data_IF_336061716478
#
_entry.id   IF_336061716478
#
_cell.length_a   1.000
_cell.length_b   1.000
_cell.length_c   1.000
_cell.angle_alpha   90.00
_cell.angle_beta   90.00
_cell.angle_gamma   90.00
#
_symmetry.space_group_name_H-M   'P 1'
#
loop_
_entity.id
_entity.type
_entity.pdbx_description
1 polymer ?
#
# COMPACT_ATOMS: atom_id res chain seq x y z
N UNK A 1 25.41 26.64 46.51
CA UNK A 1 25.15 25.37 46.02
C UNK A 1 24.61 24.09 45.69
N UNK A 2 24.25 23.76 46.85
CA UNK A 2 23.98 22.37 47.59
C UNK A 2 22.30 22.88 47.35
N UNK A 3 21.46 23.73 47.61
CA UNK A 3 20.02 24.08 47.39
C UNK A 3 19.73 24.29 45.69
N UNK A 4 20.54 24.60 44.69
CA UNK A 4 20.64 24.51 43.34
C UNK A 4 20.38 23.31 42.94
N UNK A 5 20.68 22.40 43.45
CA UNK A 5 20.92 21.06 42.84
C UNK A 5 19.73 20.54 43.34
N UNK A 6 19.31 20.85 44.13
CA UNK A 6 17.92 19.74 45.13
C UNK A 6 16.74 20.56 43.98
N UNK A 7 16.61 21.67 44.12
CA UNK A 7 15.50 22.71 42.80
C UNK A 7 15.80 21.68 41.56
N UNK A 8 16.68 21.54 40.86
CA UNK A 8 16.65 20.96 39.45
C UNK A 8 16.38 19.49 39.48
N UNK A 9 16.84 19.17 40.74
CA UNK A 9 16.32 17.26 40.91
C UNK A 9 14.62 17.04 41.04
N UNK A 10 13.69 18.41 42.08
CA UNK A 10 12.60 17.77 42.04
C UNK A 10 11.61 18.60 40.59
N UNK A 11 12.59 19.35 39.99
CA UNK A 11 11.79 19.67 38.40
C UNK A 11 12.09 18.27 37.41
N UNK A 12 13.04 17.70 38.11
CA UNK A 12 13.13 16.46 36.79
C UNK A 12 12.35 15.39 37.11
N UNK A 13 11.72 15.29 38.70
CA UNK A 13 10.90 14.34 39.10
C UNK A 13 9.46 14.46 38.80
N UNK A 14 9.08 16.39 38.65
CA UNK A 14 8.05 15.72 38.63
C UNK A 14 7.48 15.89 37.38
N UNK A 15 8.33 15.92 36.01
CA UNK A 15 8.41 15.84 34.62
C UNK A 15 8.74 14.61 34.13
N UNK A 16 9.13 13.68 35.05
CA UNK A 16 9.13 12.06 34.65
C UNK A 16 8.58 11.11 35.10
N UNK A 17 7.25 11.10 34.92
CA UNK A 17 6.18 9.34 34.83
C UNK A 17 6.32 8.93 33.83
N UNK A 18 7.14 7.83 33.89
CA UNK A 18 7.15 6.83 32.85
C UNK A 18 8.18 7.01 31.93
N UNK A 19 10.18 6.46 32.65
CA UNK A 19 10.55 5.48 31.30
C UNK A 19 11.68 5.07 32.14
N UNK A 20 12.03 3.73 32.19
CA UNK A 20 12.81 2.88 32.68
C UNK A 20 13.98 3.36 32.16
N UNK A 21 14.30 4.13 31.16
CA UNK A 21 15.65 4.42 30.64
C UNK A 21 15.87 5.80 31.46
N UNK A 22 15.28 6.84 32.15
CA UNK A 22 14.99 7.72 33.06
C UNK A 22 15.37 7.43 34.56
N UNK A 23 14.83 6.21 34.94
CA UNK A 23 15.22 5.69 36.35
C UNK A 23 16.88 5.37 36.44
N UNK A 24 17.62 4.57 35.03
CA UNK A 24 18.99 4.89 35.03
C UNK A 24 19.98 5.94 35.23
N UNK A 25 19.09 6.80 34.50
CA UNK A 25 19.97 8.04 34.44
C UNK A 25 20.06 8.69 35.85
N UNK A 26 18.82 8.79 36.27
CA UNK A 26 18.96 9.11 37.32
C UNK A 26 19.93 8.46 38.36
N UNK A 27 19.37 7.35 38.60
CA UNK A 27 20.61 6.41 39.51
C UNK A 27 21.72 6.41 39.42
N UNK A 28 22.30 6.93 37.97
CA UNK A 28 23.62 7.27 37.60
C UNK A 28 24.49 8.52 38.31
N UNK A 29 23.41 9.68 38.08
CA UNK A 29 23.41 11.24 38.53
C UNK A 29 23.97 10.95 39.97
N UNK A 30 23.01 10.01 40.80
CA UNK A 30 23.01 10.29 42.56
C UNK A 30 24.15 9.38 42.82
N UNK A 31 24.55 8.67 42.37
CA UNK A 31 25.64 7.75 42.53
C UNK A 31 27.55 8.40 42.22
N UNK A 32 27.16 9.30 41.03
CA UNK A 32 28.57 9.97 40.90
C UNK A 32 28.38 11.51 41.61
N UNK A 33 27.05 11.71 41.87
CA UNK A 33 27.09 13.14 43.42
C UNK A 33 27.75 12.78 44.76
N UNK A 34 27.43 11.07 44.83
CA UNK A 34 28.05 10.44 46.06
C UNK A 34 29.50 10.23 46.43
N UNK A 35 29.90 10.21 44.86
CA UNK A 35 31.07 10.07 45.35
C UNK A 35 32.27 11.80 44.88
N UNK A 36 31.54 12.42 45.11
CA UNK A 36 32.66 13.46 45.43
C UNK A 36 33.23 14.30 43.85
N UNK A 37 32.59 13.57 43.10
CA UNK A 37 33.02 13.74 41.74
C UNK A 37 32.56 14.37 40.46
N UNK A 38 32.05 15.68 40.91
CA UNK A 38 30.74 16.69 40.16
C UNK A 38 32.52 17.14 39.33
N UNK A 39 33.01 17.12 38.68
CA UNK A 39 33.43 18.02 37.34
C UNK A 39 32.59 17.65 36.47
N UNK A 40 31.44 17.67 36.13
CA UNK A 40 30.48 18.37 35.11
C UNK A 40 31.00 18.93 34.33
N UNK A 41 32.44 18.79 33.49
CA UNK A 41 32.38 19.82 32.34
C UNK A 41 31.30 19.73 31.33
N UNK A 42 30.52 20.51 31.34
CA UNK A 42 29.77 20.60 30.13
C UNK A 42 30.27 20.51 28.73
N UNK A 43 31.57 20.39 28.49
CA UNK A 43 31.66 20.72 27.18
C UNK A 43 32.40 18.75 26.83
N UNK A 44 31.81 17.82 27.63
CA UNK A 44 32.10 16.55 27.57
C UNK A 44 30.98 15.53 26.82
N UNK A 45 29.74 16.43 26.94
CA UNK A 45 28.74 16.29 26.13
C UNK A 45 29.12 16.67 24.06
N UNK A 46 30.54 16.05 23.79
CA UNK A 46 29.55 16.12 22.39
C UNK A 46 28.43 15.87 22.35
N UNK A 47 27.56 17.35 21.72
CA UNK A 47 26.06 17.04 20.59
C UNK A 47 26.69 15.68 19.55
N UNK A 48 26.29 14.92 19.97
CA UNK A 48 25.56 14.10 19.08
C UNK A 48 25.10 14.56 17.82
N UNK A 49 25.17 14.90 16.43
CA UNK A 49 25.87 15.38 15.59
C UNK A 49 24.18 15.43 15.63
N UNK A 50 23.65 16.75 15.73
CA UNK A 50 22.27 17.08 15.93
C UNK A 50 21.22 16.63 14.92
N UNK A 51 20.78 15.39 14.98
CA UNK A 51 20.50 15.12 14.22
C UNK A 51 18.60 15.79 13.90
N UNK A 52 18.76 16.43 12.77
CA UNK A 52 18.07 17.74 12.22
C UNK A 52 16.49 17.75 12.94
N UNK A 53 16.21 18.19 14.23
CA UNK A 53 15.43 17.69 14.80
C UNK A 53 13.34 17.45 13.67
N UNK A 54 13.48 18.24 12.83
CA UNK A 54 12.67 17.81 12.09
C UNK A 54 12.44 16.77 11.03
N UNK A 55 13.44 16.39 10.63
CA UNK A 55 13.97 15.06 10.21
C UNK A 55 13.45 13.98 11.33
N UNK A 56 14.17 14.20 12.41
CA UNK A 56 13.65 13.21 13.72
C UNK A 56 12.17 12.87 13.80
N UNK A 57 11.17 14.12 14.24
CA UNK A 57 9.70 14.45 14.39
C UNK A 57 9.09 13.40 12.83
N UNK A 58 9.63 14.04 11.66
CA UNK A 58 8.92 13.31 10.48
C UNK A 58 8.94 11.58 10.53
N UNK A 59 10.27 11.12 10.90
CA UNK A 59 10.40 9.74 10.97
C UNK A 59 9.81 9.12 11.63
N UNK A 60 9.83 9.64 13.17
CA UNK A 60 8.49 9.36 14.17
C UNK A 60 7.51 9.37 13.87
N UNK A 61 6.45 10.45 13.24
CA UNK A 61 5.66 10.47 12.10
C UNK A 61 5.35 9.44 11.33
N UNK A 62 6.41 8.99 10.18
CA UNK A 62 6.22 7.84 9.50
C UNK A 62 6.14 6.38 9.94
N UNK A 63 7.02 6.13 10.90
CA UNK A 63 6.91 5.10 11.89
C UNK A 63 5.41 4.88 12.75
N UNK A 64 4.94 6.15 13.05
CA UNK A 64 3.82 5.67 13.82
C UNK A 64 2.64 5.24 12.58
N UNK A 65 2.37 6.34 11.86
CA UNK A 65 1.41 5.80 10.95
C UNK A 65 1.50 4.42 10.21
N UNK A 66 2.90 3.92 9.87
CA UNK A 66 3.21 2.94 9.47
C UNK A 66 2.70 1.89 10.06
N UNK A 67 2.56 1.80 11.53
CA UNK A 67 3.00 0.56 12.95
C UNK A 67 1.31 0.44 12.86
N UNK A 68 0.89 2.00 12.83
CA UNK A 68 -0.88 2.04 13.06
C UNK A 68 -1.73 1.14 11.73
N UNK A 69 -1.06 1.31 10.67
CA UNK A 69 -1.58 0.52 9.49
C UNK A 69 -1.27 -0.90 9.39
N UNK A 70 -0.49 -1.15 9.70
CA UNK A 70 0.12 -2.75 10.03
C UNK A 70 -0.88 -3.82 10.16
N UNK A 71 -2.01 -4.04 10.92
CA UNK A 71 -2.73 -4.94 11.01
C UNK A 71 -3.83 -5.09 9.88
N UNK A 72 -4.33 -3.32 9.92
CA UNK A 72 -5.14 -3.35 8.54
C UNK A 72 -4.06 -4.65 7.69
N UNK A 73 -3.37 -3.65 6.72
CA UNK A 73 -2.72 -4.73 5.50
C UNK A 73 -2.46 -5.67 5.79
N UNK A 74 -1.58 -6.53 6.73
CA UNK A 74 -1.82 -7.48 7.12
C UNK A 74 -2.40 -8.65 7.05
N UNK A 75 -4.46 -8.09 7.68
CA UNK A 75 -5.14 -9.04 7.15
C UNK A 75 -5.56 -9.08 6.04
N UNK A 76 -5.52 -7.99 5.06
CA UNK A 76 -6.10 -7.75 4.13
C UNK A 76 -4.55 -8.98 3.59
N UNK A 77 -3.91 -8.87 3.39
CA UNK A 77 -2.32 -9.79 3.17
C UNK A 77 -2.73 -11.64 2.89
N UNK A 78 -3.32 -11.66 3.99
CA UNK A 78 -3.81 -12.87 4.53
C UNK A 78 -5.06 -13.51 3.65
N UNK A 79 -5.69 -12.49 3.38
CA UNK A 79 -6.93 -12.66 2.59
C UNK A 79 -6.67 -12.82 0.85
N UNK A 80 -5.97 -12.26 0.62
CA UNK A 80 -5.42 -11.90 -0.51
C UNK A 80 -4.54 -13.09 -0.88
N UNK A 81 -3.43 -13.64 0.05
CA UNK A 81 -2.90 -14.49 -0.20
C UNK A 81 -3.34 -16.15 -0.12
N UNK A 82 -4.37 -15.69 0.76
CA UNK A 82 -5.41 -16.90 0.79
C UNK A 82 -6.05 -17.23 -0.68
N UNK A 83 -6.71 -16.37 -1.02
CA UNK A 83 -7.45 -16.40 -2.30
C UNK A 83 -6.46 -17.18 -3.28
N UNK A 84 -5.36 -16.72 -3.37
CA UNK A 84 -4.00 -16.83 -4.42
C UNK A 84 -3.57 -18.44 -4.63
N UNK A 85 -3.65 -18.87 -2.85
CA UNK A 85 -3.25 -20.02 -2.64
C UNK A 85 -4.56 -21.19 -3.24
N UNK A 86 -5.84 -20.83 -2.88
CA UNK A 86 -6.80 -21.22 -3.56
C UNK A 86 -6.69 -21.44 -4.90
N UNK A 87 -6.46 -20.33 -5.65
CA UNK A 87 -6.55 -20.17 -6.65
C UNK A 87 -5.71 -21.60 -7.58
N UNK A 88 -4.59 -21.04 -6.76
CA UNK A 88 -2.92 -22.11 -7.38
C UNK A 88 -2.93 -23.53 -7.37
N UNK A 89 -4.07 -24.00 -6.62
CA UNK A 89 -4.27 -24.91 -5.77
C UNK A 89 -5.44 -26.02 -6.73
N UNK A 90 -6.07 -25.14 -7.50
CA UNK A 90 -7.46 -25.41 -8.16
C UNK A 90 -6.71 -25.85 -10.09
N UNK A 91 -5.44 -25.33 -9.94
CA UNK A 91 -4.86 -25.45 -11.52
C UNK A 91 -4.62 -26.73 -12.18
N UNK A 92 -4.73 -28.38 -11.09
CA UNK A 92 -4.58 -29.64 -11.71
C UNK A 92 -6.00 -29.78 -11.99
N UNK A 93 -6.95 -29.56 -11.51
CA UNK A 93 -8.23 -29.72 -11.48
C UNK A 93 -8.39 -29.28 -12.68
N UNK A 94 -8.28 -27.60 -12.46
CA UNK A 94 -8.78 -26.94 -14.27
C UNK A 94 -7.89 -28.00 -15.11
N UNK A 95 -6.68 -28.10 -15.20
CA UNK A 95 -5.97 -28.88 -16.49
C UNK A 95 -6.50 -30.13 -17.14
N UNK A 96 -7.01 -30.74 -15.78
CA UNK A 96 -7.71 -32.57 -16.36
C UNK A 96 -8.92 -31.78 -16.83
N UNK A 97 -9.60 -30.93 -16.63
CA UNK A 97 -11.47 -30.61 -16.95
C UNK A 97 -11.38 -29.67 -18.87
N UNK A 98 -9.57 -29.30 -18.58
CA UNK A 98 -9.75 -28.22 -19.87
C UNK A 98 -9.40 -29.78 -21.32
N UNK A 99 -8.00 -30.69 -20.81
CA UNK A 99 -8.03 -32.11 -21.42
C UNK A 99 -9.41 -32.57 -21.63
N UNK A 100 -10.60 -32.72 -20.74
CA UNK A 100 -11.70 -33.82 -21.01
C UNK A 100 -12.05 -32.80 -22.05
N UNK A 101 -12.34 -31.38 -21.78
CA UNK A 101 -13.32 -30.18 -22.87
C UNK A 101 -12.37 -30.65 -24.17
N UNK A 102 -11.07 -30.61 -24.47
CA UNK A 102 -10.57 -30.91 -25.85
C UNK A 102 -10.74 -32.18 -26.78
N UNK A 103 -11.10 -33.54 -25.97
CA UNK A 103 -11.69 -34.58 -26.20
C UNK A 103 -13.08 -34.72 -27.16
N UNK A 104 -13.95 -33.60 -26.20
CA UNK A 104 -15.46 -33.52 -26.93
C UNK A 104 -15.10 -32.46 -27.99
N UNK A 105 -14.35 -32.07 -28.39
CA UNK A 105 -14.39 -30.88 -30.06
C UNK A 105 -14.95 -31.47 -31.13
N UNK A 106 -14.87 -32.61 -31.48
CA UNK A 106 -15.15 -33.86 -32.57
C UNK A 106 -16.89 -33.62 -32.88
N UNK A 107 -17.52 -32.82 -31.50
CA UNK A 107 -19.07 -32.92 -31.53
C UNK A 107 -19.43 -31.20 -31.45
N UNK A 108 -18.83 -30.46 -31.40
CA UNK A 108 -19.38 -29.12 -31.45
C UNK A 108 -18.99 -28.21 -32.78
N UNK A 109 -20.00 -27.21 -32.26
CA UNK A 109 -19.84 -26.61 -33.73
C UNK A 109 -18.17 -26.09 -34.17
N UNK A 110 -17.74 -25.42 -35.00
CA UNK A 110 -16.56 -24.89 -35.16
C UNK A 110 -16.37 -23.69 -34.66
N UNK A 111 -17.21 -22.52 -34.36
CA UNK A 111 -17.18 -21.07 -33.69
C UNK A 111 -16.79 -21.77 -32.50
N UNK A 112 -18.08 -22.74 -31.72
CA UNK A 112 -17.58 -22.69 -30.48
C UNK A 112 -16.12 -23.23 -30.15
N UNK A 113 -16.22 -24.07 -30.90
CA UNK A 113 -14.19 -24.74 -31.25
C UNK A 113 -12.99 -23.47 -30.93
N UNK A 114 -13.27 -22.65 -31.65
CA UNK A 114 -12.46 -21.51 -31.86
C UNK A 114 -12.83 -21.00 -30.78
N UNK A 115 -13.99 -20.34 -29.76
CA UNK A 115 -14.08 -19.46 -28.45
C UNK A 115 -13.19 -20.61 -27.15
N UNK A 116 -13.35 -21.78 -27.18
CA UNK A 116 -13.26 -22.89 -26.35
C UNK A 116 -11.38 -22.77 -26.44
N UNK A 117 -10.93 -22.58 -27.49
CA UNK A 117 -9.76 -22.83 -27.95
C UNK A 117 -8.80 -21.81 -27.33
N UNK A 118 -9.38 -20.33 -28.00
CA UNK A 118 -8.41 -19.02 -27.21
C UNK A 118 -9.05 -18.95 -26.09
N UNK A 119 -9.92 -19.30 -25.05
CA UNK A 119 -10.35 -19.37 -23.64
C UNK A 119 -8.89 -20.35 -23.25
N UNK A 120 -9.16 -21.92 -23.74
CA UNK A 120 -8.28 -22.58 -22.97
C UNK A 120 -6.75 -22.04 -23.12
N UNK A 121 -6.33 -21.87 -24.24
CA UNK A 121 -4.83 -20.87 -24.55
C UNK A 121 -4.58 -19.78 -23.51
N UNK A 122 -5.49 -18.97 -23.16
CA UNK A 122 -5.15 -17.88 -22.48
C UNK A 122 -4.81 -18.78 -21.08
N UNK A 123 -5.36 -19.97 -20.77
CA UNK A 123 -5.13 -20.30 -19.69
C UNK A 123 -4.08 -22.19 -19.46
N UNK A 124 -3.34 -22.30 -20.44
CA UNK A 124 -2.51 -23.22 -20.78
C UNK A 124 -1.79 -23.53 -19.92
N UNK A 125 -1.04 -22.99 -19.77
CA UNK A 125 0.15 -23.06 -18.25
C UNK A 125 -0.48 -22.17 -16.85
N UNK A 126 0.44 -22.91 -16.00
CA UNK A 126 -0.17 -22.64 -14.48
C UNK A 126 0.18 -20.93 -14.36
N UNK A 127 1.09 -20.35 -15.32
CA UNK A 127 1.27 -18.90 -15.02
C UNK A 127 0.44 -18.17 -15.68
N UNK A 128 -0.38 -18.32 -16.75
CA UNK A 128 -1.27 -17.77 -17.63
C UNK A 128 -2.88 -18.07 -16.74
N UNK A 129 -3.00 -18.90 -16.09
CA UNK A 129 -4.12 -19.53 -15.46
C UNK A 129 -4.54 -18.80 -14.14
N UNK A 130 -3.23 -19.18 -13.40
CA UNK A 130 -2.98 -18.66 -12.51
C UNK A 130 -2.96 -16.59 -12.14
N UNK A 131 -2.60 -16.18 -13.29
CA UNK A 131 -2.19 -14.43 -13.43
C UNK A 131 -4.17 -13.83 -13.90
N UNK A 132 -4.64 -14.87 -14.46
CA UNK A 132 -5.83 -14.62 -14.82
C UNK A 132 -6.83 -15.25 -14.40
N UNK A 133 -6.80 -15.70 -13.71
CA UNK A 133 -8.17 -16.32 -12.63
C UNK A 133 -8.19 -15.91 -10.74
N UNK A 134 -6.69 -15.58 -10.92
CA UNK A 134 -6.85 -14.88 -9.50
C UNK A 134 -7.07 -13.60 -9.52
N UNK A 135 -7.48 -12.93 -10.16
CA UNK A 135 -8.37 -11.47 -9.80
C UNK A 135 -7.68 -10.28 -9.42
N UNK A 136 -5.88 -10.80 -9.50
CA UNK A 136 -4.76 -10.15 -8.34
C UNK A 136 -5.23 -8.53 -9.06
N UNK A 137 -5.43 -7.91 -10.13
CA UNK A 137 -5.59 -6.19 -10.31
C UNK A 137 -6.41 -6.14 -9.55
N UNK A 138 -7.99 -6.68 -9.67
CA UNK A 138 -9.13 -6.12 -8.97
C UNK A 138 -8.46 -5.80 -7.61
N UNK A 139 -7.81 -7.22 -6.90
CA UNK A 139 -7.60 -7.01 -5.29
C UNK A 139 -6.71 -5.96 -4.99
N UNK A 140 -5.58 -5.97 -5.61
CA UNK A 140 -4.82 -4.89 -5.78
C UNK A 140 -4.99 -3.82 -5.60
N UNK A 141 -6.01 -3.01 -6.75
CA UNK A 141 -6.78 -2.30 -6.48
C UNK A 141 -7.58 -1.44 -5.66
N UNK A 142 -8.17 -2.64 -5.31
CA UNK A 142 -9.36 -2.60 -3.96
C UNK A 142 -8.12 -2.29 -2.81
N UNK A 143 -7.10 -2.76 -2.29
CA UNK A 143 -6.30 -2.99 -1.24
C UNK A 143 -5.84 -0.96 -1.25
N UNK A 144 -5.71 -1.31 -2.14
CA UNK A 144 -4.82 0.47 -2.39
C UNK A 144 -5.52 1.73 -2.13
N UNK A 145 -6.93 1.48 -2.54
CA UNK A 145 -8.16 2.27 -2.86
C UNK A 145 -8.22 2.58 -1.13
N UNK A 146 -8.82 1.18 -0.14
CA UNK A 146 -9.25 1.19 0.81
C UNK A 146 -8.24 1.90 1.71
N UNK A 147 -6.62 1.49 1.78
CA UNK A 147 -6.16 1.81 2.99
C UNK A 147 -5.69 3.24 2.60
N UNK A 148 -5.99 3.83 0.97
CA UNK A 148 -5.69 5.12 0.90
C UNK A 148 -7.00 6.09 1.75
N UNK A 149 -8.66 5.08 1.86
CA UNK A 149 -9.54 6.27 2.05
C UNK A 149 -9.34 5.98 3.71
N UNK A 150 -9.25 4.96 4.03
CA UNK A 150 -8.71 4.41 5.62
C UNK A 150 -7.67 5.51 6.34
N UNK A 151 -6.57 6.00 6.09
CA UNK A 151 -5.86 6.79 5.76
C UNK A 151 -6.08 7.88 6.85
N UNK A 152 -7.26 8.99 5.58
CA UNK A 152 -7.57 9.72 5.82
C UNK A 152 -8.56 10.20 6.73
N UNK A 153 -9.56 8.73 6.76
CA UNK A 153 -10.80 9.05 7.77
C UNK A 153 -10.75 8.86 8.85
N UNK A 154 -9.36 8.22 9.05
CA UNK A 154 -9.15 8.02 10.71
C UNK A 154 -8.87 8.73 11.41
N UNK A 155 -8.54 9.95 11.04
CA UNK A 155 -8.15 11.36 11.50
C UNK A 155 -9.42 12.09 11.85
N UNK A 156 -10.39 12.03 11.22
CA UNK A 156 -11.73 12.37 11.29
C UNK A 156 -12.16 12.03 12.41
N UNK A 157 -12.26 10.62 13.25
CA UNK A 157 -12.90 10.28 14.22
C UNK A 157 -11.95 10.35 15.36
N UNK A 158 -12.48 11.24 16.31
CA UNK A 158 -12.18 11.63 17.39
C UNK A 158 -11.21 12.73 17.79
N UNK A 159 -10.87 13.08 18.98
CA UNK A 159 -10.02 14.03 19.50
C UNK A 159 -8.72 13.80 18.70
N UNK A 160 -8.08 12.48 17.69
CA UNK A 160 -6.98 12.59 17.00
C UNK A 160 -6.47 13.73 16.08
N UNK A 161 -7.50 14.24 15.71
CA UNK A 161 -7.17 15.59 14.67
C UNK A 161 -6.32 16.71 15.29
N UNK A 162 -7.27 16.90 16.93
CA UNK A 162 -7.00 18.26 17.27
C UNK A 162 -5.34 17.64 17.94
N UNK A 163 -5.18 17.03 18.24
CA UNK A 163 -3.45 16.55 19.03
C UNK A 163 -3.19 16.46 17.47
N UNK A 164 -2.93 15.96 16.65
CA UNK A 164 -2.04 16.14 14.93
C UNK A 164 -1.93 17.35 14.95
N UNK A 165 -2.66 18.29 14.75
CA UNK A 165 -2.74 19.63 14.43
C UNK A 165 -2.00 20.44 15.49
N UNK A 166 -1.94 20.23 16.61
CA UNK A 166 -1.36 20.92 17.39
C UNK A 166 0.02 20.81 18.00
N UNK A 167 0.51 19.70 16.91
CA UNK A 167 2.28 19.65 16.96
C UNK A 167 3.08 20.45 16.05
N UNK A 168 4.06 21.07 16.46
CA UNK A 168 4.87 22.27 15.52
C UNK A 168 5.23 21.60 14.39
N UNK A 169 4.01 21.06 13.83
CA UNK A 169 4.62 20.36 12.02
C UNK A 169 3.70 21.24 11.30
N UNK A 170 4.42 21.19 10.12
CA UNK A 170 3.06 22.21 9.09
C UNK A 170 2.38 20.77 8.82
N UNK A 171 1.07 21.42 8.43
CA UNK A 171 0.02 20.68 8.25
C UNK A 171 0.41 19.71 6.60
N UNK A 172 0.76 20.55 5.90
CA UNK A 172 1.39 20.08 4.62
C UNK A 172 2.55 18.64 4.80
N UNK A 173 3.48 18.97 5.52
CA UNK A 173 4.20 17.58 6.01
C UNK A 173 3.62 16.69 6.85
N UNK A 174 2.61 16.94 7.49
CA UNK A 174 1.98 15.54 7.87
C UNK A 174 1.24 15.24 6.33
N UNK A 175 0.23 15.75 5.42
CA UNK A 175 0.09 14.84 4.62
C UNK A 175 0.71 14.43 3.65
N UNK A 176 2.05 15.20 3.81
CA UNK A 176 3.08 14.26 2.41
C UNK A 176 3.62 13.22 3.29
N UNK A 177 4.10 12.98 4.51
CA UNK A 177 4.65 11.77 5.34
C UNK A 177 3.40 10.64 5.11
N UNK A 178 1.89 11.11 5.48
CA UNK A 178 0.75 10.12 5.11
C UNK A 178 0.73 9.59 3.95
N UNK A 179 0.52 10.18 2.77
CA UNK A 179 1.05 10.13 1.33
C UNK A 179 2.44 8.83 0.81
N UNK A 180 3.49 9.23 1.53
CA UNK A 180 4.85 8.63 1.35
C UNK A 180 4.16 7.09 2.11
N UNK A 181 3.96 7.50 3.59
CA UNK A 181 3.31 5.87 4.45
C UNK A 181 2.28 4.90 3.19
N UNK A 182 1.34 5.79 2.77
CA UNK A 182 0.62 5.00 1.90
C UNK A 182 0.74 3.99 0.90
N UNK A 183 1.99 5.03 -0.51
CA UNK A 183 2.46 4.40 -1.21
C UNK A 183 3.66 3.27 -0.59
N UNK A 184 4.10 3.44 0.43
CA UNK A 184 5.30 2.41 1.02
C UNK A 184 4.59 1.16 1.35
N UNK A 185 3.12 1.50 2.02
CA UNK A 185 2.68 -0.38 2.04
C UNK A 185 1.93 -0.41 0.53
N UNK A 186 1.82 0.24 -0.09
CA UNK A 186 1.41 -0.37 -0.80
C UNK A 186 1.98 -1.28 -1.88
N UNK A 187 3.40 -0.83 -2.48
CA UNK A 187 4.80 -1.28 -2.65
C UNK A 187 5.28 -2.71 -1.86
N UNK A 188 5.06 -2.39 -0.59
CA UNK A 188 5.75 -3.51 0.11
C UNK A 188 4.87 -4.79 0.15
N UNK A 189 3.24 -4.47 -0.12
CA UNK A 189 2.55 -5.55 -0.47
C UNK A 189 2.16 -5.92 -1.37
N UNK A 190 2.50 -5.55 -2.53
CA UNK A 190 3.08 -6.36 -3.92
C UNK A 190 3.87 -6.73 -3.97
N UNK A 191 5.18 -6.46 -3.68
CA UNK A 191 6.42 -7.08 -3.09
C UNK A 191 6.34 -8.13 -2.72
N UNK A 192 5.58 -8.43 -1.47
CA UNK A 192 5.10 -9.66 -0.64
C UNK A 192 4.77 -10.34 -1.92
N UNK A 193 3.59 -10.21 -2.25
CA UNK A 193 2.69 -11.02 -3.15
C UNK A 193 3.54 -11.32 -4.16
N UNK A 194 4.39 -10.44 -4.59
CA UNK A 194 5.27 -11.30 -5.97
C UNK A 194 6.08 -12.42 -5.42
N UNK A 195 6.50 -12.37 -4.14
CA UNK A 195 7.46 -13.20 -3.21
C UNK A 195 6.33 -14.76 -3.56
N UNK A 196 5.07 -14.68 -2.96
CA UNK A 196 4.26 -15.56 -3.26
C UNK A 196 3.87 -15.94 -4.37
N UNK A 197 3.66 -15.51 -5.07
CA UNK A 197 3.41 -16.03 -6.76
C UNK A 197 4.53 -16.79 -7.45
N UNK A 198 5.50 -15.73 -6.64
CA UNK A 198 6.62 -17.34 -7.02
C UNK A 198 6.77 -18.28 -6.35
N UNK A 199 6.71 -18.77 -5.22
CA UNK A 199 6.53 -19.39 -4.23
C UNK A 199 5.01 -20.54 -4.69
N UNK A 200 4.02 -19.83 -5.02
CA UNK A 200 3.00 -20.71 -5.61
C UNK A 200 3.26 -21.88 -7.52
N UNK A 201 4.43 -20.87 -8.05
CA UNK A 201 4.09 -21.26 -9.26
C UNK A 201 5.37 -22.30 -9.35
N UNK A 202 6.58 -22.23 -8.03
CA UNK A 202 7.39 -23.33 -7.67
C UNK A 202 6.61 -24.80 -7.42
N UNK A 203 5.46 -24.30 -6.40
CA UNK A 203 4.79 -25.78 -5.87
C UNK A 203 3.97 -26.31 -6.55
N UNK A 204 3.10 -25.10 -7.53
CA UNK A 204 2.01 -26.13 -8.27
C UNK A 204 2.00 -26.49 -9.79
N UNK A 205 3.33 -25.63 -10.58
CA UNK A 205 3.35 -26.18 -11.83
C UNK A 205 3.35 -27.48 -12.20
N UNK A 206 3.07 -28.52 -11.61
CA UNK A 206 3.63 -29.92 -12.05
C UNK A 206 5.25 -30.04 -12.71
N UNK A 207 6.23 -29.06 -12.91
CA UNK A 207 7.42 -29.65 -13.61
C UNK A 207 6.78 -28.71 -14.60
N UNK A 208 6.29 -27.64 -15.09
CA UNK A 208 6.24 -26.60 -16.61
C UNK A 208 7.14 -25.72 -16.27
N UNK A 209 7.85 -25.23 -17.56
CA UNK A 209 8.52 -24.33 -17.10
C UNK A 209 7.94 -22.77 -16.91
N UNK A 210 8.51 -22.08 -15.40
CA UNK A 210 8.10 -21.01 -15.34
C UNK A 210 8.23 -19.99 -16.05
N UNK A 211 6.93 -18.83 -16.57
CA UNK A 211 7.69 -17.50 -17.00
C UNK A 211 7.62 -16.89 -15.87
N UNK A 212 8.85 -16.41 -15.59
CA UNK A 212 9.18 -15.48 -13.93
C UNK A 212 8.98 -14.03 -14.36
N UNK A 213 9.31 -13.89 -16.21
CA UNK A 213 8.98 -12.79 -16.76
C UNK A 213 7.84 -12.01 -16.93
N UNK A 214 6.41 -13.03 -17.01
CA UNK A 214 4.99 -13.25 -16.98
C UNK A 214 4.93 -12.75 -15.63
N UNK A 215 5.31 -13.43 -14.93
CA UNK A 215 4.68 -12.71 -13.47
C UNK A 215 5.32 -11.75 -12.86
N UNK A 216 6.35 -11.10 -13.15
CA UNK A 216 7.32 -9.74 -12.91
C UNK A 216 5.73 -8.88 -13.36
N UNK A 217 6.23 -8.83 -14.95
CA UNK A 217 5.72 -8.00 -15.71
C UNK A 217 4.48 -7.60 -14.77
N UNK A 218 3.18 -8.61 -15.02
CA UNK A 218 1.87 -8.65 -14.30
C UNK A 218 2.11 -8.09 -12.70
N UNK A 219 2.46 -8.54 -11.94
CA UNK A 219 2.47 -7.88 -10.94
C UNK A 219 3.26 -6.72 -10.97
N UNK A 220 4.18 -6.56 -11.21
CA UNK A 220 4.91 -5.14 -11.59
C UNK A 220 3.83 -3.75 -12.43
N UNK A 221 3.12 -4.24 -12.79
CA UNK A 221 2.23 -3.52 -13.75
C UNK A 221 0.82 -3.38 -12.79
N UNK A 222 0.62 -4.23 -12.13
CA UNK A 222 -0.34 -4.03 -11.22
C UNK A 222 0.10 -3.63 -9.80
N UNK A 223 1.30 -3.53 -9.36
CA UNK A 223 1.59 -2.56 -8.61
C UNK A 223 1.44 -1.17 -9.03
N UNK A 224 1.85 -1.02 -10.50
CA UNK A 224 1.52 0.66 -11.06
C UNK A 224 0.10 1.18 -10.67
N UNK A 225 -0.95 0.28 -10.98
CA UNK A 225 -2.11 0.41 -11.21
C UNK A 225 -2.83 0.70 -9.44
N UNK A 226 -1.85 0.23 -8.47
CA UNK A 226 -2.71 -0.05 -7.39
C UNK A 226 -1.99 1.35 -6.75
N UNK A 227 -0.77 2.21 -7.53
CA UNK A 227 0.07 2.93 -6.79
C UNK A 227 -1.29 4.49 -7.53
N UNK A 228 -1.42 4.32 -9.17
CA UNK A 228 -2.66 5.33 -9.41
C UNK A 228 -3.84 5.11 -8.88
N UNK A 229 -4.45 3.90 -8.23
CA UNK A 229 -5.90 4.02 -7.39
C UNK A 229 -5.68 4.71 -6.15
N UNK A 230 -5.01 4.05 -5.30
CA UNK A 230 -4.37 4.81 -4.47
C UNK A 230 -4.19 6.25 -4.46
N UNK A 231 -3.27 6.47 -5.19
CA UNK A 231 -3.14 7.96 -5.28
C UNK A 231 -4.29 8.69 -5.54
N UNK A 232 -5.80 8.48 -6.49
CA UNK A 232 -6.56 9.02 -6.77
C UNK A 232 -7.59 9.19 -5.82
N UNK A 233 -7.77 8.18 -5.51
CA UNK A 233 -8.75 8.13 -4.08
C UNK A 233 -7.90 9.26 -2.55
N UNK A 234 -6.65 9.22 -2.51
CA UNK A 234 -6.08 9.65 -1.89
C UNK A 234 -6.35 11.17 -1.87
N UNK A 235 -5.84 11.64 -3.21
CA UNK A 235 -6.23 12.91 -3.52
C UNK A 235 -7.69 13.45 -4.06
N UNK A 236 -8.13 12.81 -4.07
CA UNK A 236 -10.29 12.80 -3.99
C UNK A 236 -10.46 13.18 -2.58
N UNK A 237 -9.93 12.45 -1.74
CA UNK A 237 -10.15 12.51 -0.20
C UNK A 237 -9.75 13.95 0.12
N UNK A 238 -8.57 14.24 0.05
CA UNK A 238 -8.15 15.80 0.10
C UNK A 238 -9.10 16.76 -0.26
N UNK A 239 -9.64 16.19 -1.49
CA UNK A 239 -10.38 17.24 -1.95
C UNK A 239 -11.47 17.97 -1.39
N UNK A 240 -12.10 16.68 -1.08
CA UNK A 240 -13.38 16.34 0.04
C UNK A 240 -13.28 17.29 1.33
N UNK A 241 -14.76 17.72 1.38
CA UNK A 241 -14.91 18.07 2.44
C UNK A 241 -15.21 17.02 3.67
N UNK A 242 -16.03 15.62 3.16
CA UNK A 242 -16.22 15.06 4.18
C UNK A 242 -14.99 14.03 3.12
N UNK A 243 -14.36 13.52 3.90
CA UNK A 243 -12.98 12.34 3.58
C UNK A 243 -14.01 11.08 2.56
N UNK A 244 -13.24 11.12 1.80
CA UNK A 244 -13.92 9.63 0.70
C UNK A 244 -13.73 8.52 1.75
N UNK A 245 -14.92 7.99 2.31
CA UNK A 245 -15.24 6.31 3.33
C UNK A 245 -14.60 5.60 2.66
N UNK A 246 -15.00 4.50 3.15
CA UNK A 246 -14.50 2.92 2.71
C UNK A 246 -15.52 2.56 1.35
N UNK A 247 -16.85 2.78 1.58
CA UNK A 247 -17.92 2.12 1.08
C UNK A 247 -17.63 3.15 -0.54
N UNK A 248 -17.50 4.74 -0.33
CA UNK A 248 -16.87 5.30 -1.69
C UNK A 248 -16.17 4.98 -2.35
N UNK A 249 -14.98 4.48 -1.55
CA UNK A 249 -13.22 4.05 -2.71
C UNK A 249 -13.71 2.75 -2.92
N UNK A 250 -14.80 2.07 -2.29
CA UNK A 250 -14.44 0.76 -2.47
C UNK A 250 -15.49 0.80 -4.27
N UNK A 251 -16.72 1.47 -4.12
CA UNK A 251 -17.55 1.95 -5.26
C UNK A 251 -17.02 2.45 -6.18
N UNK A 252 -15.91 3.33 -6.25
CA UNK A 252 -15.06 4.15 -7.38
C UNK A 252 -14.04 2.57 -8.08
N UNK A 253 -13.68 2.16 -7.09
CA UNK A 253 -12.87 1.33 -7.72
C UNK A 253 -13.68 -0.03 -8.62
N UNK A 254 -14.60 -0.21 -7.59
CA UNK A 254 -15.45 -0.82 -8.49
C UNK A 254 -15.83 -1.02 -10.26
N UNK A 255 -16.73 0.67 -10.10
CA UNK A 255 -16.82 1.06 -11.66
C UNK A 255 -15.55 1.71 -12.21
N UNK A 256 -14.36 1.23 -12.06
CA UNK A 256 -13.20 1.58 -12.60
C UNK A 256 -13.28 -0.01 -13.65
N UNK A 257 -12.97 -1.22 -12.50
CA UNK A 257 -13.36 -2.46 -13.16
C UNK A 257 -14.35 -2.85 -14.16
N UNK A 258 -15.63 -2.33 -13.59
CA UNK A 258 -16.46 -2.80 -14.40
C UNK A 258 -16.45 -2.04 -15.78
N UNK A 259 -15.65 -0.89 -15.85
CA UNK A 259 -15.79 -0.49 -17.49
C UNK A 259 -14.68 -1.57 -18.27
N UNK A 260 -13.89 -1.96 -17.63
CA UNK A 260 -12.82 -2.53 -18.59
C UNK A 260 -13.72 -3.63 -19.55
N UNK A 261 -14.43 -4.34 -19.37
CA UNK A 261 -14.67 -5.71 -20.42
C UNK A 261 -15.59 -4.85 -21.42
N UNK A 262 -16.07 -3.12 -21.39
CA UNK A 262 -16.80 -2.82 -22.56
C UNK A 262 -15.71 -2.34 -23.18
N UNK A 263 -14.70 -2.54 -22.97
CA UNK A 263 -13.29 -2.50 -24.19
C UNK A 263 -13.39 -3.33 -25.57
N UNK A 264 -14.36 -5.20 -25.30
CA UNK A 264 -13.94 -5.79 -25.54
C UNK A 264 -14.72 -5.67 -26.55
N UNK A 265 -16.23 -4.73 -26.50
CA UNK A 265 -17.19 -4.91 -27.37
C UNK A 265 -17.10 -3.82 -28.80
N UNK A 266 -17.10 -3.88 -29.93
CA UNK A 266 -16.41 -3.62 -31.45
C UNK A 266 -17.13 -2.23 -30.96
N UNK A 267 -16.08 -1.31 -31.86
CA UNK A 267 -16.23 0.49 -31.54
C UNK A 267 -15.79 0.84 -30.30
N UNK A 268 -15.58 -0.07 -29.11
CA UNK A 268 -15.70 0.55 -28.06
C UNK A 268 -14.32 0.59 -27.51
N UNK A 269 -13.41 0.02 -27.91
CA UNK A 269 -12.10 -0.20 -27.66
C UNK A 269 -11.36 0.83 -27.07
N UNK A 270 -12.13 2.33 -27.13
CA UNK A 270 -11.14 3.46 -26.23
C UNK A 270 -11.14 3.25 -24.88
N UNK A 271 -12.37 2.43 -24.46
CA UNK A 271 -12.54 2.55 -23.14
C UNK A 271 -12.11 2.32 -22.05
N UNK A 272 -11.04 1.21 -22.86
CA UNK A 272 -9.55 1.30 -21.66
C UNK A 272 -8.96 2.18 -21.23
N UNK A 273 -8.48 3.35 -22.05
CA UNK A 273 -7.92 4.08 -21.57
C UNK A 273 -8.88 4.98 -20.54
N UNK A 274 -10.42 4.44 -20.67
CA UNK A 274 -10.80 5.77 -18.93
C UNK A 274 -10.85 5.25 -17.76
N UNK A 275 -10.36 3.76 -18.12
CA UNK A 275 -9.70 2.84 -16.41
C UNK A 275 -8.73 2.55 -15.73
N UNK A 276 -8.07 2.81 -14.89
CA UNK A 276 -6.80 2.35 -14.81
C UNK A 276 -6.67 0.94 -14.79
N UNK A 277 -7.46 -0.10 -14.47
CA UNK A 277 -7.79 -1.43 -14.50
C UNK A 277 -7.10 -2.03 -16.04
N UNK A 278 -6.76 -1.25 -17.13
CA UNK A 278 -6.54 -1.53 -18.35
C UNK A 278 -5.11 -1.56 -18.02
N UNK A 279 -3.97 -1.21 -17.04
CA UNK A 279 -2.52 -0.98 -16.88
C UNK A 279 -1.99 -2.50 -16.69
N UNK A 280 -2.55 -3.10 -15.81
CA UNK A 280 -2.01 -4.56 -16.10
C UNK A 280 -1.45 -5.37 -16.88
N UNK A 281 -0.81 -5.99 -16.85
CA UNK A 281 -0.47 -6.56 -18.59
C UNK A 281 -1.17 -7.96 -18.31
N UNK A 282 -1.66 -8.73 -19.88
CA UNK A 282 -2.27 -9.42 -19.84
C UNK A 282 -0.76 -10.47 -20.15
N UNK A 283 -0.94 -11.61 -19.77
CA UNK A 283 0.36 -12.72 -20.17
C UNK A 283 0.21 -13.08 -21.60
N UNK A 284 1.87 -12.11 -22.34
CA UNK A 284 1.90 -12.29 -23.68
C UNK A 284 1.61 -10.88 -24.23
N UNK A 285 1.10 -10.17 -23.83
CA UNK A 285 0.38 -8.67 -24.07
C UNK A 285 1.99 -7.72 -24.25
N UNK A 286 1.77 -7.06 -24.91
CA UNK A 286 2.85 -5.77 -24.49
C UNK A 286 2.38 -4.71 -23.54
N UNK A 287 2.87 -4.33 -23.04
CA UNK A 287 2.97 -3.29 -21.75
C UNK A 287 2.39 -1.88 -22.20
N UNK A 288 1.15 -1.87 -21.95
CA UNK A 288 0.40 -0.11 -21.94
C UNK A 288 1.07 0.96 -21.74
N UNK A 289 2.09 1.70 -22.29
CA UNK A 289 3.12 2.18 -21.82
C UNK A 289 2.09 3.84 -22.04
N UNK A 290 1.10 4.37 -22.65
CA UNK A 290 0.17 5.13 -23.09
C UNK A 290 -0.47 5.28 -22.02
N UNK A 291 -1.14 4.07 -21.56
CA UNK A 291 -2.23 4.23 -20.53
C UNK A 291 -1.45 4.56 -18.94
N UNK A 292 -0.54 3.61 -19.00
CA UNK A 292 -0.03 4.04 -17.51
C UNK A 292 0.22 5.21 -17.25
N UNK A 293 1.06 6.01 -18.72
CA UNK A 293 1.38 7.43 -18.71
C UNK A 293 0.52 8.46 -18.13
N UNK A 294 -0.77 8.19 -18.57
CA UNK A 294 -2.52 9.16 -18.89
C UNK A 294 -2.66 8.68 -17.21
N UNK A 295 -2.34 7.72 -16.81
CA UNK A 295 -3.29 7.39 -15.28
C UNK A 295 -2.42 8.20 -14.12
N UNK A 296 -1.02 7.64 -14.56
CA UNK A 296 0.06 8.12 -13.55
C UNK A 296 0.20 9.81 -13.56
N UNK A 297 -0.53 10.74 -14.87
CA UNK A 297 -0.47 11.49 -14.78
C UNK A 297 -2.19 12.55 -14.17
N UNK A 298 -3.02 11.64 -14.50
CA UNK A 298 -4.08 12.29 -13.67
C UNK A 298 -4.06 12.11 -11.87
N UNK A 299 -3.32 10.50 -11.71
CA UNK A 299 -3.07 10.39 -10.24
C UNK A 299 -2.24 12.00 -9.80
N UNK A 300 -1.18 12.21 -10.38
CA UNK A 300 -0.25 13.61 -9.92
C UNK A 300 -1.35 14.76 -9.55
N UNK A 301 -1.86 14.91 -10.87
CA UNK A 301 -2.93 16.03 -10.66
C UNK A 301 -3.60 15.74 -9.75
N UNK A 302 -4.39 14.90 -8.93
CA UNK A 302 -5.31 14.37 -8.31
C UNK A 302 -4.66 14.78 -6.98
N UNK A 303 -3.51 14.11 -6.74
CA UNK A 303 -2.90 14.89 -5.34
C UNK A 303 -2.00 15.95 -5.34
N UNK A 304 -1.68 16.45 -6.44
CA UNK A 304 -1.69 18.38 -6.59
C UNK A 304 -2.96 18.61 -6.00
N UNK A 305 -3.85 18.65 -6.53
CA UNK A 305 -4.74 19.78 -6.51
C UNK A 305 -5.36 19.38 -5.37
N UNK A 306 -5.50 18.44 -4.64
CA UNK A 306 -6.04 17.29 -3.38
C UNK A 306 -4.84 18.50 -2.45
N UNK A 307 -3.70 18.53 -2.59
CA UNK A 307 -2.72 19.12 -1.68
C UNK A 307 -3.13 20.64 -1.24
N UNK A 308 -3.28 21.12 -2.81
CA UNK A 308 -3.57 22.95 -2.85
C UNK A 308 -5.10 23.25 -2.29
N UNK A 309 -5.41 22.15 -2.48
CA UNK A 309 -7.24 22.74 -1.67
C UNK A 309 -6.79 22.67 -0.17
N UNK A 310 -5.81 21.39 0.58
CA UNK A 310 -6.25 21.35 1.87
C UNK A 310 -5.42 22.18 2.41
N UNK A 311 -4.31 22.79 1.60
CA UNK A 311 -3.64 24.37 2.17
C UNK A 311 -4.64 25.30 2.97
N UNK A 312 -5.56 25.01 2.02
CA UNK A 312 -6.80 26.53 2.09
C UNK A 312 -8.02 26.00 2.75
N UNK A 313 -8.07 25.12 3.27
CA UNK A 313 -9.17 24.43 3.84
C UNK A 313 -8.91 24.82 5.38
N UNK A 314 -9.46 25.97 5.94
CA UNK A 314 -9.81 25.53 7.78
C UNK A 314 -10.38 24.70 8.33
N UNK A 315 -9.90 24.52 8.92
CA UNK A 315 -9.95 23.14 9.85
C UNK A 315 -10.64 23.55 10.72
N UNK A 316 -12.17 23.76 10.62
CA UNK A 316 -13.07 24.12 11.53
C UNK A 316 -13.18 22.92 12.06
#
# INVERSE_FOLDING_TARGET
MENDVKLKLSDIQKKGKNKASDLWYVKKVEKQAEAGDINLKLSDTKPTRAANPKLRQSRALFFGEFKQMRKSSLIWFAVIAGLCIITAATYPLMKVAFDALQDQFGSLPPDMVNIINEMIGAMDTFVKYYLTSAGLALMLALFGGIVASTMLTKDSKGNASEFLYAMPIKRTRIVVIKYAVLESIVVLFNLALLVISVVLALCFSGGEAIDYVAILAHIGSATLMSIVVSSLIFGLSLMSKKRVGFGVALGIVLIMYLILPLSAIDGLGFVRYLTPMSIPTVVGAPFEWIVSLIWLAVAAVAVAAGFLRFRKQDLV
#
